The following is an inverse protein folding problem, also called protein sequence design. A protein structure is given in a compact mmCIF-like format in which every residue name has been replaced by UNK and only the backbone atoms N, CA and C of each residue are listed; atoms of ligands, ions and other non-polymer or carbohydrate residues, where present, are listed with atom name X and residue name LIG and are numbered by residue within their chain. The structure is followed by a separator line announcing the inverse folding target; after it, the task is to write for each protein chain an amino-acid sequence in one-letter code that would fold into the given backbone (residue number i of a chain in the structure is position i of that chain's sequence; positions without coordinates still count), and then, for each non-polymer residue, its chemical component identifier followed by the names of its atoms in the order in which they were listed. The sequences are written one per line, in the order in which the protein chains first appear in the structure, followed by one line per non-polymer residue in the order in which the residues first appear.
data_IF_241641719716
#
_entry.id   IF_241641719716
#
_cell.length_a   1.000
_cell.length_b   1.000
_cell.length_c   1.000
_cell.angle_alpha   90.00
_cell.angle_beta   90.00
_cell.angle_gamma   90.00
#
_symmetry.space_group_name_H-M   'P 1'
#
loop_
_entity.id
_entity.type
_entity.pdbx_description
1 polymer ?
#
# COMPACT_ATOMS: atom_id res chain seq x y z
N UNK A 1 0.52 -24.36 -14.43
CA UNK A 1 -0.08 -22.74 -14.76
C UNK A 1 1.04 -21.95 -15.12
N UNK A 2 1.18 -21.81 -16.54
CA UNK A 2 2.37 -20.53 -17.35
C UNK A 2 0.83 -19.50 -17.73
N UNK A 3 1.54 -18.27 -17.34
CA UNK A 3 1.37 -16.89 -17.72
C UNK A 3 2.45 -16.15 -18.79
N UNK A 4 1.92 -16.44 -20.00
CA UNK A 4 2.41 -15.42 -21.17
C UNK A 4 2.52 -14.14 -21.05
N UNK A 5 3.22 -13.87 -21.40
CA UNK A 5 3.86 -12.38 -21.49
C UNK A 5 3.55 -12.07 -22.86
N UNK A 6 2.70 -11.30 -23.19
CA UNK A 6 2.02 -10.74 -25.34
C UNK A 6 3.36 -9.53 -24.98
N UNK A 7 2.91 -8.93 -24.49
CA UNK A 7 3.78 -7.44 -25.05
C UNK A 7 3.71 -6.90 -23.50
N UNK A 8 5.05 -5.87 -23.30
CA UNK A 8 5.37 -4.54 -22.56
C UNK A 8 5.59 -3.15 -22.94
N UNK A 9 5.54 -2.41 -22.64
CA UNK A 9 5.42 -1.07 -23.23
C UNK A 9 5.48 -0.12 -21.96
N UNK A 10 5.86 1.06 -22.15
CA UNK A 10 5.87 2.54 -21.07
C UNK A 10 4.22 3.56 -21.86
N UNK A 11 3.48 3.53 -20.72
CA UNK A 11 2.27 4.12 -20.85
C UNK A 11 2.47 5.69 -19.79
N UNK A 12 2.56 6.48 -21.07
CA UNK A 12 2.26 8.32 -20.62
C UNK A 12 1.13 8.89 -20.14
N UNK A 13 1.53 9.74 -19.17
CA UNK A 13 -0.33 10.89 -19.51
C UNK A 13 -0.16 10.82 -20.50
N UNK A 14 -1.54 11.47 -20.40
CA UNK A 14 -2.27 11.96 -21.84
C UNK A 14 -1.58 13.04 -21.64
N UNK A 15 -0.98 13.88 -22.74
CA UNK A 15 -0.29 15.18 -23.36
C UNK A 15 -1.52 15.70 -23.61
N UNK A 16 -2.61 16.77 -23.16
CA UNK A 16 -3.28 17.95 -24.10
C UNK A 16 -2.21 18.94 -24.22
N UNK A 17 -1.94 19.58 -25.51
CA UNK A 17 -1.07 20.10 -26.50
C UNK A 17 -0.75 21.33 -25.79
N UNK A 18 -1.00 21.79 -24.74
CA UNK A 18 -1.08 22.95 -23.99
C UNK A 18 0.10 22.69 -22.85
N UNK A 19 0.51 21.77 -22.63
CA UNK A 19 1.35 21.80 -21.32
C UNK A 19 2.99 21.09 -22.29
N UNK A 20 3.85 22.24 -22.71
CA UNK A 20 5.00 22.31 -23.19
C UNK A 20 6.12 21.73 -22.14
N UNK A 21 7.27 20.88 -21.75
CA UNK A 21 7.85 20.43 -21.27
C UNK A 21 8.95 21.64 -20.27
N UNK A 22 8.20 21.48 -19.35
CA UNK A 22 9.30 22.34 -18.11
C UNK A 22 10.39 21.36 -18.22
N UNK A 23 11.87 21.86 -17.55
CA UNK A 23 12.50 21.11 -17.43
C UNK A 23 12.32 20.32 -16.50
N UNK A 24 13.05 19.21 -17.18
CA UNK A 24 12.58 17.53 -16.49
C UNK A 24 13.42 17.80 -15.09
N UNK A 25 14.81 18.42 -14.62
CA UNK A 25 15.36 18.15 -13.71
C UNK A 25 14.61 19.65 -12.79
N UNK A 26 13.85 20.52 -12.80
CA UNK A 26 13.41 21.82 -12.40
C UNK A 26 11.69 21.66 -11.90
N UNK A 27 11.34 20.46 -12.24
CA UNK A 27 9.81 19.66 -12.22
C UNK A 27 9.85 18.84 -11.15
N UNK A 28 9.68 18.53 -9.80
CA UNK A 28 9.92 18.00 -8.81
C UNK A 28 9.07 17.87 -7.84
N UNK A 29 8.73 16.99 -7.11
CA UNK A 29 8.40 17.17 -5.61
C UNK A 29 8.87 16.46 -4.32
N UNK A 30 8.91 16.74 -3.32
CA UNK A 30 10.01 16.41 -2.41
C UNK A 30 8.97 15.14 -1.53
N UNK A 31 10.09 14.36 -1.04
CA UNK A 31 9.24 13.36 0.07
C UNK A 31 9.43 13.85 1.07
N UNK A 32 7.81 13.67 1.67
CA UNK A 32 7.66 14.27 2.96
C UNK A 32 7.95 13.06 4.42
N UNK A 33 8.10 13.91 5.24
CA UNK A 33 8.82 13.16 6.73
C UNK A 33 7.99 11.91 6.69
N UNK A 34 6.66 11.40 5.88
CA UNK A 34 6.26 10.50 6.26
C UNK A 34 6.39 9.22 4.93
N UNK A 35 6.66 9.88 3.84
CA UNK A 35 7.14 8.61 2.82
C UNK A 35 8.62 8.65 3.02
N UNK A 36 9.45 9.49 3.48
CA UNK A 36 10.80 9.22 3.88
C UNK A 36 10.51 7.75 4.85
N UNK A 37 10.44 7.49 5.72
CA UNK A 37 9.78 6.05 7.09
C UNK A 37 9.22 5.60 6.59
N UNK A 38 8.25 5.97 5.76
CA UNK A 38 7.63 4.31 5.08
C UNK A 38 8.39 3.37 3.95
N UNK A 39 8.25 1.78 3.71
CA UNK A 39 9.14 0.87 3.06
C UNK A 39 9.49 1.61 1.53
N UNK A 40 10.90 1.15 1.55
CA UNK A 40 11.58 1.75 0.70
C UNK A 40 11.71 0.32 -0.61
N UNK A 41 10.38 -0.36 -0.73
CA UNK A 41 9.61 -1.21 -2.03
C UNK A 41 8.49 -0.89 -2.69
N UNK A 42 8.52 -1.70 -3.62
CA UNK A 42 7.22 -1.89 -4.39
C UNK A 42 6.71 -2.98 -3.97
N UNK A 43 5.08 -2.68 -3.25
CA UNK A 43 4.09 -3.03 -3.14
C UNK A 43 2.84 -3.55 -3.94
N UNK A 44 2.81 -5.00 -4.13
CA UNK A 44 1.73 -5.52 -5.26
C UNK A 44 0.42 -6.37 -4.63
N UNK A 45 -0.58 -5.47 -4.81
CA UNK A 45 -2.06 -6.10 -4.76
C UNK A 45 -2.67 -7.12 -6.09
N UNK A 46 -3.52 -7.73 -6.04
CA UNK A 46 -4.21 -8.52 -7.23
C UNK A 46 -5.44 -8.33 -7.35
N UNK A 47 -5.95 -8.08 -8.16
CA UNK A 47 -7.75 -7.89 -8.54
C UNK A 47 -7.87 -8.49 -9.64
N UNK A 48 -9.09 -9.31 -9.65
CA UNK A 48 -9.46 -10.33 -10.33
C UNK A 48 -11.13 -9.78 -10.57
N UNK A 49 -11.82 -9.74 -11.86
CA UNK A 49 -13.08 -9.37 -12.67
C UNK A 49 -13.54 -10.68 -13.35
N UNK A 50 -14.80 -10.77 -13.02
CA UNK A 50 -15.46 -11.78 -13.93
C UNK A 50 -15.93 -10.71 -15.28
N UNK A 51 -15.88 -11.92 -16.66
CA UNK A 51 -16.33 -11.18 -17.71
C UNK A 51 -17.98 -10.54 -17.54
N UNK A 52 -18.22 -9.68 -18.35
CA UNK A 52 -17.26 -8.81 -19.38
C UNK A 52 -16.42 -7.87 -18.85
N UNK A 53 -15.06 -8.10 -19.24
CA UNK A 53 -14.22 -6.78 -19.13
C UNK A 53 -14.16 -6.05 -19.92
N UNK A 54 -13.52 -4.69 -19.41
CA UNK A 54 -12.99 -4.01 -20.83
C UNK A 54 -11.74 -4.87 -21.62
N UNK A 55 -11.39 -3.61 -23.03
CA UNK A 55 -10.30 -4.11 -23.62
C UNK A 55 -9.10 -3.42 -22.76
N UNK A 56 -7.74 -4.19 -23.19
CA UNK A 56 -6.38 -3.42 -22.98
C UNK A 56 -6.39 -2.20 -23.48
N UNK A 57 -6.92 -2.06 -24.78
CA UNK A 57 -6.76 -0.40 -25.28
C UNK A 57 -7.49 0.38 -24.48
N UNK A 58 -8.59 0.34 -23.92
CA UNK A 58 -9.40 0.65 -23.10
C UNK A 58 -9.07 1.47 -21.59
N UNK A 59 -8.29 0.36 -21.31
CA UNK A 59 -7.77 0.17 -19.91
C UNK A 59 -6.68 0.96 -19.86
N UNK A 60 -5.59 0.92 -20.47
CA UNK A 60 -4.32 1.84 -21.13
C UNK A 60 -5.40 2.95 -21.58
N UNK A 61 -6.04 3.69 -22.09
CA UNK A 61 -6.52 4.95 -22.27
C UNK A 61 -6.90 5.16 -20.86
N UNK A 62 -7.47 4.87 -19.87
CA UNK A 62 -7.93 5.21 -18.68
C UNK A 62 -6.68 5.78 -18.24
N UNK A 63 -5.65 4.16 -18.02
CA UNK A 63 -4.50 4.78 -17.29
C UNK A 63 -3.12 6.26 -17.71
N UNK A 64 -3.65 6.22 -18.85
CA UNK A 64 -2.98 7.42 -19.44
C UNK A 64 -3.94 8.75 -19.32
N UNK A 65 -4.97 8.89 -18.81
CA UNK A 65 -5.74 9.73 -18.57
C UNK A 65 -5.71 10.17 -16.75
N UNK A 66 -5.73 8.88 -16.25
CA UNK A 66 -5.42 9.38 -14.87
C UNK A 66 -3.68 9.67 -14.82
N UNK A 67 -3.26 9.15 -15.05
CA UNK A 67 -1.86 9.80 -15.31
C UNK A 67 -1.55 11.25 -15.32
N UNK A 68 -2.34 11.97 -15.83
CA UNK A 68 -2.05 13.22 -16.21
C UNK A 68 -2.10 14.18 -14.67
N UNK A 69 -3.54 13.53 -13.98
CA UNK A 69 -3.82 14.07 -12.74
C UNK A 69 -3.00 13.16 -11.45
N UNK A 70 -2.04 12.08 -11.81
CA UNK A 70 -1.52 11.52 -11.03
C UNK A 70 -0.13 10.96 -11.36
N UNK A 71 0.42 12.45 -11.97
CA UNK A 71 2.04 12.53 -12.55
C UNK A 71 3.08 11.91 -12.07
N UNK A 72 3.15 11.70 -10.52
CA UNK A 72 4.14 11.32 -9.68
C UNK A 72 4.31 9.56 -10.01
N UNK A 73 3.01 9.09 -10.19
CA UNK A 73 3.11 7.93 -11.24
C UNK A 73 4.43 7.04 -12.26
N UNK A 74 4.13 8.10 -13.01
CA UNK A 74 4.79 8.68 -14.35
C UNK A 74 6.50 8.77 -14.40
N UNK A 75 6.63 9.40 -12.62
CA UNK A 75 7.72 10.00 -12.54
C UNK A 75 8.83 9.08 -12.32
N UNK A 76 10.15 9.65 -11.32
CA UNK A 76 10.93 8.68 -11.04
C UNK A 76 11.58 9.24 -9.70
N UNK A 77 12.29 8.36 -9.03
CA UNK A 77 12.77 9.20 -7.64
C UNK A 77 14.12 9.65 -8.06
N UNK A 78 14.51 10.36 -7.02
CA UNK A 78 15.92 10.61 -7.47
C UNK A 78 16.04 11.61 -6.05
N UNK A 79 17.35 12.43 -6.37
CA UNK A 79 17.96 13.40 -5.17
C UNK A 79 18.08 14.71 -6.07
N UNK A 80 17.09 16.12 -5.05
CA UNK A 80 17.65 17.50 -5.54
C UNK A 80 18.83 17.71 -5.60
N UNK A 81 19.56 18.75 -5.46
CA UNK A 81 20.76 19.87 -5.51
C UNK A 81 20.91 20.04 -3.74
N UNK A 82 20.22 19.38 -2.87
CA UNK A 82 21.04 19.22 -1.71
C UNK A 82 20.78 18.03 -1.26
N UNK A 83 20.52 17.01 -2.14
CA UNK A 83 20.88 15.52 -1.77
C UNK A 83 19.14 15.13 -1.01
N UNK A 84 18.48 15.76 -0.90
CA UNK A 84 17.37 15.30 -0.44
C UNK A 84 15.68 14.45 -1.34
N UNK A 85 15.60 13.67 -0.87
CA UNK A 85 14.75 12.47 -1.68
C UNK A 85 13.62 12.93 -2.46
N UNK A 86 13.14 13.33 -3.99
CA UNK A 86 12.45 13.71 -4.91
C UNK A 86 11.56 12.86 -5.69
N UNK A 87 10.63 12.99 -5.88
CA UNK A 87 9.82 12.40 -6.69
C UNK A 87 10.10 13.85 -7.79
N UNK A 88 10.47 13.29 -9.72
CA UNK A 88 10.70 13.74 -10.79
C UNK A 88 9.20 13.63 -11.81
N UNK A 89 8.91 14.97 -11.66
CA UNK A 89 7.57 14.89 -12.52
C UNK A 89 8.03 14.48 -14.23
N UNK A 90 8.75 13.49 -14.29
CA UNK A 90 9.03 13.62 -15.45
C UNK A 90 8.85 12.86 -16.69
N UNK A 91 7.40 12.36 -16.85
CA UNK A 91 6.95 11.49 -17.59
C UNK A 91 7.17 10.77 -18.13
N UNK A 92 8.43 9.84 -17.35
CA UNK A 92 9.00 8.79 -18.05
C UNK A 92 7.80 7.70 -18.39
N UNK A 93 6.51 7.44 -17.75
CA UNK A 93 5.38 6.76 -17.85
C UNK A 93 5.76 5.40 -16.96
N UNK A 94 4.70 4.68 -16.85
CA UNK A 94 4.59 3.19 -16.20
C UNK A 94 4.63 2.26 -17.06
N UNK A 95 5.22 0.94 -16.62
CA UNK A 95 5.52 -0.05 -17.04
C UNK A 95 3.82 -0.86 -16.96
N UNK A 96 3.42 -0.83 -18.34
CA UNK A 96 2.38 -1.73 -18.58
C UNK A 96 2.30 -3.12 -19.49
N UNK A 97 2.39 -4.10 -18.80
CA UNK A 97 2.04 -4.96 -19.49
C UNK A 97 0.82 -6.44 -19.49
N UNK A 98 1.15 -6.21 -20.88
CA UNK A 98 -0.36 -7.44 -21.67
C UNK A 98 0.12 -8.98 -21.32
N UNK A 99 -0.63 -9.83 -21.10
CA UNK A 99 -0.37 -11.29 -20.66
C UNK A 99 -1.67 -11.91 -20.84
N UNK A 100 -1.40 -12.82 -20.87
CA UNK A 100 -2.90 -14.33 -21.68
C UNK A 100 -1.84 -15.75 -20.45
N UNK A 101 -3.16 -16.46 -20.14
CA UNK A 101 -3.22 -17.31 -19.38
C UNK A 101 -4.26 -18.32 -20.17
N UNK A 102 -4.19 -19.66 -20.53
CA UNK A 102 -4.96 -20.51 -21.48
C UNK A 102 -5.62 -21.41 -20.38
N UNK A 103 -6.01 -20.88 -19.35
CA UNK A 103 -6.93 -21.73 -18.62
C UNK A 103 -8.32 -20.51 -18.16
N UNK A 104 -9.27 -21.41 -17.28
CA UNK A 104 -10.59 -20.28 -16.95
C UNK A 104 -10.32 -19.63 -15.10
N UNK A 105 -10.64 -18.57 -14.80
CA UNK A 105 -10.47 -18.34 -13.66
C UNK A 105 -10.69 -19.02 -12.60
N UNK A 106 -12.25 -19.93 -13.01
CA UNK A 106 -12.59 -21.16 -12.10
C UNK A 106 -11.70 -22.26 -11.63
N UNK A 107 -10.73 -22.55 -12.67
CA UNK A 107 -9.92 -23.58 -12.14
C UNK A 107 -8.54 -23.12 -11.33
N UNK A 108 -8.40 -21.76 -11.20
CA UNK A 108 -7.45 -21.59 -9.91
C UNK A 108 -8.02 -21.05 -8.97
N UNK A 109 -9.83 -21.18 -8.69
CA UNK A 109 -10.33 -20.17 -7.57
C UNK A 109 -9.87 -21.47 -6.46
N UNK A 110 -10.49 -20.97 -4.98
CA UNK A 110 -9.96 -19.61 -4.78
C UNK A 110 -8.76 -19.59 -4.67
N UNK A 111 -8.42 -18.52 -5.25
CA UNK A 111 -6.70 -17.63 -5.27
C UNK A 111 -6.09 -18.11 -3.86
N UNK A 112 -5.06 -18.78 -3.74
CA UNK A 112 -4.58 -19.34 -2.60
C UNK A 112 -3.07 -18.41 -2.85
N UNK A 113 -2.48 -17.77 -1.43
CA UNK A 113 -1.08 -17.41 -1.42
C UNK A 113 -0.51 -18.31 -1.92
N UNK A 114 0.68 -17.95 -2.83
CA UNK A 114 1.42 -19.23 -3.70
C UNK A 114 2.13 -18.66 -4.53
N UNK A 115 3.40 -18.96 -4.87
CA UNK A 115 4.22 -18.13 -6.10
C UNK A 115 3.80 -18.09 -7.21
N UNK A 116 2.78 -18.97 -7.68
CA UNK A 116 1.61 -18.33 -8.75
C UNK A 116 1.15 -16.84 -9.00
N UNK A 117 1.02 -16.07 -7.51
CA UNK A 117 0.63 -14.92 -7.71
C UNK A 117 1.55 -14.06 -8.22
N UNK A 118 2.68 -14.65 -8.29
CA UNK A 118 4.20 -13.61 -8.50
C UNK A 118 3.91 -13.41 -10.07
N UNK A 119 3.49 -14.43 -10.41
CA UNK A 119 3.01 -14.43 -12.31
C UNK A 119 2.14 -13.24 -12.76
N UNK A 120 0.66 -13.20 -11.99
CA UNK A 120 0.29 -12.34 -12.28
C UNK A 120 0.15 -10.18 -12.15
N UNK A 121 1.30 -10.32 -11.32
CA UNK A 121 2.04 -8.90 -11.97
C UNK A 121 3.38 -8.83 -11.86
N UNK A 122 3.93 -7.25 -12.55
CA UNK A 122 5.05 -6.94 -12.64
C UNK A 122 5.94 -7.35 -10.87
N UNK A 123 7.46 -7.55 -11.84
CA UNK A 123 8.29 -8.09 -10.51
C UNK A 123 8.09 -6.79 -9.83
N UNK A 124 9.11 -6.67 -8.50
CA UNK A 124 8.54 -5.52 -6.99
C UNK A 124 9.91 -5.21 -7.03
N UNK A 125 11.19 -5.77 -7.32
CA UNK A 125 12.61 -5.41 -7.04
C UNK A 125 13.66 -4.82 -8.08
N UNK A 126 14.39 -4.19 -7.86
CA UNK A 126 15.08 -3.70 -9.03
C UNK A 126 14.47 -2.70 -10.47
N UNK A 127 13.68 -2.40 -10.18
CA UNK A 127 12.41 -1.57 -11.00
C UNK A 127 12.72 -0.08 -10.84
N UNK A 128 12.97 0.80 -11.76
CA UNK A 128 13.35 1.97 -11.72
C UNK A 128 11.39 2.97 -12.37
N UNK A 129 10.86 2.26 -12.50
CA UNK A 129 9.33 2.45 -12.75
C UNK A 129 8.46 2.73 -10.99
N UNK A 130 7.81 3.81 -10.81
CA UNK A 130 7.27 4.10 -9.71
C UNK A 130 5.96 3.08 -9.82
N UNK A 131 5.21 3.04 -11.14
CA UNK A 131 4.50 2.32 -11.14
C UNK A 131 4.48 1.22 -12.65
N UNK A 132 3.87 -0.46 -11.98
CA UNK A 132 3.54 -1.05 -13.14
C UNK A 132 2.63 -1.76 -12.65
N UNK A 133 1.79 -2.30 -14.03
CA UNK A 133 0.63 -2.67 -14.42
C UNK A 133 0.66 -3.76 -15.42
N UNK A 134 0.11 -5.10 -14.59
CA UNK A 134 0.08 -6.25 -15.55
C UNK A 134 -1.59 -6.71 -15.79
N UNK A 135 -1.98 -6.64 -16.88
CA UNK A 135 -3.24 -7.39 -17.43
C UNK A 135 -3.12 -8.65 -17.66
N UNK A 136 -3.41 -9.59 -17.00
CA UNK A 136 -4.00 -11.04 -17.68
C UNK A 136 -5.25 -11.47 -17.91
N UNK A 137 -5.14 -11.67 -19.08
CA UNK A 137 -6.19 -12.59 -19.47
C UNK A 137 -7.10 -13.81 -19.40
N UNK A 138 -7.72 -14.45 -18.84
CA UNK A 138 -7.87 -15.42 -18.67
C UNK A 138 -8.92 -16.57 -20.11
N UNK A 139 -8.94 -17.69 -20.34
CA UNK A 139 -9.61 -18.27 -21.55
C UNK A 139 -10.89 -17.80 -21.53
N UNK A 140 -11.71 -18.07 -20.44
CA UNK A 140 -13.27 -17.61 -19.90
C UNK A 140 -13.26 -15.91 -19.97
N UNK A 141 -12.31 -15.27 -20.31
CA UNK A 141 -12.57 -13.49 -20.56
C UNK A 141 -12.32 -12.91 -19.40
N UNK A 142 -12.08 -13.82 -18.37
CA UNK A 142 -11.63 -12.87 -16.87
C UNK A 142 -10.68 -12.17 -17.08
N UNK A 143 -10.54 -10.85 -16.29
CA UNK A 143 -9.32 -10.30 -16.21
C UNK A 143 -9.06 -10.58 -14.81
N UNK A 144 -7.38 -10.25 -14.91
CA UNK A 144 -6.56 -10.09 -13.45
C UNK A 144 -6.04 -8.84 -13.80
N UNK A 145 -5.81 -7.97 -12.69
CA UNK A 145 -5.34 -6.86 -12.87
C UNK A 145 -4.23 -6.99 -11.42
N UNK A 146 -2.41 -6.80 -11.94
CA UNK A 146 -1.73 -7.32 -11.10
C UNK A 146 -1.27 -5.34 -11.05
N UNK A 147 -1.14 -4.52 -9.90
CA UNK A 147 -0.83 -2.85 -9.63
C UNK A 147 -0.02 -3.62 -8.45
N UNK A 148 1.52 -2.69 -8.79
CA UNK A 148 2.71 -2.80 -8.25
C UNK A 148 3.06 -1.23 -8.16
N UNK A 149 3.11 -0.73 -6.97
CA UNK A 149 3.43 0.20 -6.94
C UNK A 149 5.01 0.83 -6.05
N UNK A 150 5.34 1.47 -5.91
CA UNK A 150 6.72 1.93 -4.93
C UNK A 150 6.13 2.65 -3.61
N UNK A 151 6.29 2.23 -2.41
CA UNK A 151 5.53 2.92 -1.53
C UNK A 151 5.89 4.03 -1.12
N UNK A 152 7.47 4.73 -1.02
CA UNK A 152 7.77 5.77 -0.97
C UNK A 152 6.64 7.02 -1.49
N UNK A 153 5.89 6.72 -2.79
CA UNK A 153 5.09 7.52 -3.31
C UNK A 153 3.62 7.69 -2.78
N UNK A 154 3.11 6.65 -2.17
CA UNK A 154 1.59 6.47 -2.16
C UNK A 154 1.58 5.29 -0.65
N UNK A 155 0.58 5.83 0.02
CA UNK A 155 0.46 4.70 1.48
C UNK A 155 -0.52 4.14 0.91
N UNK A 156 -1.08 3.14 1.15
CA UNK A 156 -2.36 2.67 0.80
C UNK A 156 -3.71 3.10 0.47
N UNK A 157 -3.82 4.00 0.78
CA UNK A 157 -5.37 5.27 1.21
C UNK A 157 -4.79 5.65 -0.28
N UNK A 158 -3.66 6.40 -0.65
CA UNK A 158 -3.62 7.59 -1.63
C UNK A 158 -3.50 6.60 -2.82
N UNK A 159 -2.76 4.66 -2.72
CA UNK A 159 -2.97 4.14 -3.88
C UNK A 159 -4.15 3.50 -4.45
N UNK A 160 -4.85 3.73 -3.45
CA UNK A 160 -7.04 3.12 -3.41
C UNK A 160 -7.57 4.08 -4.36
N UNK A 161 -7.28 5.80 -3.97
CA UNK A 161 -8.17 7.23 -4.85
C UNK A 161 -7.53 6.53 -5.80
N UNK A 162 -6.26 6.92 -6.26
CA UNK A 162 -5.82 6.13 -7.63
C UNK A 162 -6.34 5.21 -8.33
N UNK A 163 -6.39 3.53 -7.98
CA UNK A 163 -6.78 2.91 -8.42
C UNK A 163 -8.75 3.34 -8.96
N UNK A 164 -9.63 3.81 -8.13
CA UNK A 164 -10.68 4.54 -8.10
C UNK A 164 -10.73 5.26 -9.26
N UNK A 165 -9.78 6.57 -9.24
CA UNK A 165 -9.97 7.07 -10.18
C UNK A 165 -9.53 6.79 -12.01
N UNK A 166 -8.69 5.99 -11.63
CA UNK A 166 -8.24 4.98 -12.84
C UNK A 166 -9.11 4.40 -13.67
N UNK A 167 -10.26 3.55 -12.62
CA UNK A 167 -11.95 3.17 -13.05
C UNK A 167 -12.51 4.04 -13.73
N UNK A 168 -12.80 5.64 -12.91
CA UNK A 168 -13.11 6.61 -13.37
C UNK A 168 -12.93 6.43 -14.84
N UNK A 169 -12.24 6.66 -15.11
CA UNK A 169 -11.00 7.64 -15.85
C UNK A 169 -11.58 6.77 -17.36
N UNK A 170 -10.97 5.15 -16.72
CA UNK A 170 -11.43 4.10 -18.02
C UNK A 170 -13.02 4.12 -18.86
N UNK A 171 -14.02 4.59 -17.55
CA UNK A 171 -15.49 4.57 -17.89
C UNK A 171 -15.93 6.11 -18.53
N UNK A 172 -14.82 6.80 -18.84
CA UNK A 172 -15.23 8.35 -19.11
C UNK A 172 -15.53 9.35 -18.18
N UNK A 173 -15.69 8.65 -16.95
CA UNK A 173 -16.15 9.42 -15.53
C UNK A 173 -15.26 10.70 -15.61
N UNK A 174 -15.53 11.66 -15.26
CA UNK A 174 -15.02 12.75 -14.50
C UNK A 174 -13.94 12.22 -13.15
N UNK A 175 -12.64 12.36 -13.16
CA UNK A 175 -11.27 12.71 -11.90
C UNK A 175 -12.18 13.32 -11.22
N UNK A 176 -13.13 12.49 -9.67
CA UNK A 176 -13.30 14.12 -8.70
C UNK A 176 -13.50 12.87 -7.55
N UNK A 177 -12.87 13.66 -5.94
CA UNK A 177 -11.96 14.52 -6.32
C UNK A 177 -10.63 14.13 -6.80
N UNK A 178 -9.83 15.53 -7.47
CA UNK A 178 -8.92 15.77 -7.58
C UNK A 178 -7.57 15.32 -6.39
N UNK A 179 -6.57 14.90 -6.60
CA UNK A 179 -5.27 14.51 -5.71
C UNK A 179 -5.16 15.64 -5.22
N UNK A 180 -4.73 16.26 -3.90
CA UNK A 180 -4.14 17.37 -3.33
C UNK A 180 -2.31 16.69 -3.23
N UNK A 181 -1.60 17.52 -4.37
CA UNK A 181 -0.33 16.71 -4.43
C UNK A 181 1.13 17.83 -3.70
N UNK A 182 0.30 18.64 -2.82
CA UNK A 182 0.97 19.62 -1.43
C UNK A 182 1.95 18.42 -0.55
N UNK A 183 2.83 17.99 -1.05
CA UNK A 183 3.79 17.30 0.48
C UNK A 183 4.40 18.41 1.12
N UNK A 184 4.00 19.71 0.83
CA UNK A 184 4.78 20.56 2.05
C UNK A 184 4.41 20.78 3.44
N UNK A 185 3.27 20.32 3.28
CA UNK A 185 1.60 20.75 4.10
C UNK A 185 2.15 20.29 5.90
N UNK A 186 3.28 19.57 5.68
CA UNK A 186 3.80 18.95 7.10
C UNK A 186 5.07 19.93 7.76
N UNK A 187 4.87 20.57 7.95
CA UNK A 187 5.93 21.84 9.07
C UNK A 187 6.12 22.01 10.10
N UNK A 188 7.67 21.60 10.53
CA UNK A 188 7.54 21.51 12.25
C UNK A 188 7.52 22.76 12.93
N UNK A 189 6.86 22.63 14.32
CA UNK A 189 6.34 24.03 14.74
C UNK A 189 7.43 24.62 15.09
N UNK A 190 7.30 25.78 15.39
CA UNK A 190 8.51 26.79 16.13
C UNK A 190 8.10 27.75 16.90
N UNK A 191 8.34 26.92 18.18
CA UNK A 191 10.21 26.35 18.50
C UNK A 191 9.51 24.83 18.21
N UNK A 192 10.11 23.92 17.62
CA UNK A 192 10.41 22.66 17.60
C UNK A 192 10.01 22.46 18.87
N UNK A 193 9.17 20.89 19.30
CA UNK A 193 8.87 20.20 20.50
C UNK A 193 8.53 18.46 20.74
N UNK A 194 9.55 18.10 21.05
CA UNK A 194 9.67 16.67 21.04
C UNK A 194 8.99 16.01 22.34
N UNK A 195 7.65 16.31 21.94
CA UNK A 195 6.80 15.05 23.36
C UNK A 195 6.87 13.84 23.47
N UNK A 196 6.99 13.10 22.47
CA UNK A 196 7.37 11.70 22.59
C UNK A 196 8.47 11.41 21.98
N UNK A 197 8.98 10.25 22.72
CA UNK A 197 10.50 9.45 21.79
C UNK A 197 10.24 8.76 20.51
N UNK A 198 10.88 9.36 19.66
CA UNK A 198 10.64 8.35 18.30
C UNK A 198 11.50 7.55 17.44
N UNK A 199 13.14 7.62 18.99
CA UNK A 199 13.86 6.21 18.26
C UNK A 199 13.61 5.41 18.42
N UNK A 200 13.67 4.30 18.02
CA UNK A 200 13.68 2.70 17.88
C UNK A 200 14.14 1.85 19.67
N UNK A 201 13.68 1.62 20.14
CA UNK A 201 13.73 1.05 21.29
C UNK A 201 14.40 0.09 20.52
N UNK A 202 15.68 -0.87 21.26
CA UNK A 202 15.94 -2.59 21.09
C UNK A 202 14.94 -2.55 22.62
N UNK A 203 14.06 -3.83 22.25
CA UNK A 203 13.44 -4.71 23.16
C UNK A 203 13.52 -5.81 23.83
N UNK A 204 14.05 -5.91 24.85
CA UNK A 204 14.58 -7.93 25.35
C UNK A 204 13.42 -8.68 25.43
N UNK A 205 13.84 -9.59 25.42
CA UNK A 205 13.60 -11.30 24.55
C UNK A 205 12.55 -12.01 25.12
N UNK A 206 11.66 -11.12 25.84
CA UNK A 206 10.16 -11.79 26.64
C UNK A 206 8.63 -11.20 26.33
N UNK A 207 8.90 -10.27 25.27
CA UNK A 207 7.52 -9.59 25.23
C UNK A 207 7.28 -9.75 23.59
N UNK A 208 6.21 -9.88 23.20
CA UNK A 208 5.58 -9.81 21.84
C UNK A 208 5.44 -8.69 21.66
N UNK A 209 5.51 -8.26 20.01
CA UNK A 209 4.77 -6.77 19.86
C UNK A 209 4.08 -7.12 19.04
N UNK A 210 2.78 -6.43 18.69
CA UNK A 210 1.76 -6.35 16.91
C UNK A 210 2.81 -5.03 16.76
N UNK A 211 3.09 -4.89 15.44
CA UNK A 211 3.38 -3.17 14.65
C UNK A 211 2.01 -3.35 14.21
N UNK A 212 1.31 -2.20 14.21
CA UNK A 212 0.08 -1.63 13.65
C UNK A 212 0.26 -0.46 12.89
N UNK A 213 0.10 -0.38 11.36
CA UNK A 213 -0.19 1.10 10.73
C UNK A 213 -1.05 1.52 11.35
N UNK A 214 -0.92 2.76 11.34
CA UNK A 214 -1.76 3.96 11.80
C UNK A 214 -2.35 5.53 10.88
N UNK A 215 -3.40 5.81 10.89
CA UNK A 215 -3.83 6.67 9.42
C UNK A 215 -3.58 7.97 9.65
N UNK A 216 -2.64 8.71 9.81
CA UNK A 216 -2.76 10.42 10.22
C UNK A 216 -3.92 11.25 9.49
N UNK A 217 -4.47 10.85 8.78
CA UNK A 217 -5.57 11.89 8.07
C UNK A 217 -6.70 12.60 8.75
N UNK A 218 -7.33 11.46 9.34
CA UNK A 218 -8.40 11.80 10.55
C UNK A 218 -8.06 12.27 11.44
N UNK A 219 -6.55 12.32 12.15
CA UNK A 219 -6.26 12.16 13.30
C UNK A 219 -5.37 13.84 13.34
N UNK A 220 -4.67 14.57 12.57
CA UNK A 220 -4.20 15.75 12.76
C UNK A 220 -5.46 16.20 12.93
N UNK A 221 -5.32 17.93 13.56
CA UNK A 221 -5.32 18.94 12.94
C UNK A 221 -4.56 20.44 13.14
N UNK A 222 -5.19 20.73 11.54
CA UNK A 222 -6.39 20.21 10.87
C UNK A 222 -6.20 18.91 10.13
N UNK A 223 -7.64 18.30 9.77
CA UNK A 223 -7.42 17.63 9.39
C UNK A 223 -7.00 17.39 7.54
N UNK A 224 -6.04 16.51 7.56
CA UNK A 224 -5.26 16.32 6.01
C UNK A 224 -6.36 15.73 5.38
N UNK A 225 -6.69 16.32 4.44
CA UNK A 225 -7.43 15.84 3.11
C UNK A 225 -7.58 14.54 3.01
N UNK A 226 -8.67 13.57 2.25
CA UNK A 226 -8.33 12.30 2.04
C UNK A 226 -7.80 12.46 0.66
N UNK A 227 -8.01 13.03 0.15
CA UNK A 227 -7.31 13.87 -1.51
C UNK A 227 -5.91 13.81 -1.44
N UNK A 228 -4.77 14.00 0.04
CA UNK A 228 -3.74 14.49 0.22
C UNK A 228 -2.90 12.75 -0.71
N UNK A 229 -2.61 13.17 -2.00
CA UNK A 229 -1.45 12.15 -2.56
C UNK A 229 -0.06 11.65 -2.10
N UNK A 230 0.11 11.14 -1.01
CA UNK A 230 1.18 10.77 -0.46
C UNK A 230 1.28 10.13 0.04
N UNK A 231 2.09 9.71 1.75
CA UNK A 231 2.06 8.66 2.83
C UNK A 231 1.55 9.72 3.86
N UNK A 232 0.85 9.21 4.84
CA UNK A 232 0.31 9.89 6.10
C UNK A 232 -0.41 8.45 7.32
N UNK A 233 0.98 7.54 7.38
CA UNK A 233 0.59 6.59 7.76
C UNK A 233 2.14 6.82 9.14
N UNK A 234 2.04 6.53 10.55
CA UNK A 234 2.90 5.89 11.44
C UNK A 234 2.61 4.38 11.89
N UNK A 235 3.57 4.35 12.83
CA UNK A 235 3.51 2.85 13.35
C UNK A 235 3.63 2.93 15.02
N UNK A 236 2.20 2.34 15.79
CA UNK A 236 2.33 1.51 17.11
C UNK A 236 2.23 0.31 17.35
N UNK A 237 3.05 0.28 18.38
CA UNK A 237 3.83 -1.15 18.87
C UNK A 237 3.26 -1.54 20.09
N UNK A 238 2.14 -1.69 20.34
CA UNK A 238 1.34 -2.58 21.63
C UNK A 238 2.10 -3.81 21.88
N UNK A 239 2.60 -3.72 23.19
CA UNK A 239 3.96 -4.85 23.55
C UNK A 239 2.86 -5.64 25.01
N UNK A 240 2.96 -6.55 25.44
CA UNK A 240 2.56 -7.46 26.31
C UNK A 240 3.66 -9.00 26.44
N UNK A 241 3.73 -9.28 27.99
CA UNK A 241 4.49 -10.67 27.99
C UNK A 241 3.78 -11.78 27.23
N UNK A 242 4.49 -12.56 26.91
CA UNK A 242 3.37 -13.97 25.89
C UNK A 242 2.58 -14.83 27.04
N UNK A 243 3.20 -14.68 28.22
CA UNK A 243 2.06 -15.21 29.64
C UNK A 243 0.59 -14.52 29.42
N UNK A 244 0.72 -13.70 29.50
CA UNK A 244 -0.39 -12.20 30.25
C UNK A 244 -1.43 -12.56 28.50
N UNK A 245 -1.11 -12.40 27.58
CA UNK A 245 -1.50 -12.78 26.62
C UNK A 245 -2.05 -13.96 26.18
N UNK A 246 -1.76 -14.86 26.52
CA UNK A 246 -1.95 -16.23 26.64
C UNK A 246 -3.53 -16.99 28.00
N UNK A 247 -3.05 -16.52 28.95
CA UNK A 247 -3.86 -16.50 30.23
C UNK A 247 -5.03 -15.76 29.88
N UNK A 248 -4.89 -14.05 29.84
CA UNK A 248 -5.84 -12.98 29.66
C UNK A 248 -6.93 -13.01 28.87
N UNK A 249 -8.21 -12.85 29.06
CA UNK A 249 -9.50 -12.70 27.95
C UNK A 249 -8.81 -12.02 26.87
N UNK A 250 -9.84 -12.07 26.24
CA UNK A 250 -9.63 -11.71 24.08
C UNK A 250 -9.55 -10.05 24.13
N UNK A 251 -10.71 -9.39 25.52
CA UNK A 251 -10.66 -8.10 26.06
C UNK A 251 -9.46 -7.68 26.19
N UNK A 252 -8.30 -7.76 26.59
CA UNK A 252 -7.51 -7.29 27.38
C UNK A 252 -6.24 -7.00 26.00
N UNK A 253 -6.16 -8.12 25.49
CA UNK A 253 -4.98 -7.88 23.69
C UNK A 253 -6.02 -7.18 22.84
N UNK A 254 -7.37 -7.07 23.30
CA UNK A 254 -7.82 -5.43 22.31
C UNK A 254 -7.99 -4.21 23.08
N UNK A 255 -7.90 -4.26 24.35
CA UNK A 255 -7.78 -3.01 25.14
C UNK A 255 -6.00 -2.90 25.18
N UNK A 256 -5.18 -3.34 24.83
CA UNK A 256 -3.75 -2.94 24.13
C UNK A 256 -3.74 -2.17 23.30
N UNK A 257 -3.93 -3.22 22.03
CA UNK A 257 -4.31 -2.30 20.74
C UNK A 257 -4.99 -1.16 20.48
N UNK A 258 -6.32 -1.17 21.49
CA UNK A 258 -7.21 0.03 21.48
C UNK A 258 -6.19 1.00 22.03
N UNK A 259 -5.78 1.27 23.33
CA UNK A 259 -5.10 1.97 24.07
C UNK A 259 -3.53 3.05 23.18
N UNK A 260 -3.03 1.46 22.36
CA UNK A 260 -1.72 2.08 21.69
C UNK A 260 -2.24 2.54 20.23
N UNK A 261 -3.28 2.69 19.52
CA UNK A 261 -3.67 3.01 18.57
C UNK A 261 -4.19 4.52 18.65
N UNK A 262 -4.94 4.52 20.24
CA UNK A 262 -5.65 5.85 20.37
C UNK A 262 -4.19 6.99 20.82
N UNK A 263 -3.13 6.15 21.27
CA UNK A 263 -2.08 7.04 21.52
C UNK A 263 -1.44 7.74 20.59
N UNK A 264 -1.37 7.21 19.22
CA UNK A 264 -1.00 7.62 18.02
C UNK A 264 -1.74 9.75 17.64
N UNK A 265 -2.26 9.96 18.37
CA UNK A 265 -2.71 10.65 18.06
C UNK A 265 -2.23 12.56 17.27
N UNK A 266 -3.08 13.34 17.10
CA UNK A 266 -2.35 14.76 16.60
C UNK A 266 -1.30 14.64 17.28
N UNK A 267 -0.91 15.00 18.61
CA UNK A 267 -0.16 15.63 19.40
C UNK A 267 1.54 14.26 18.84
N UNK A 268 1.36 13.36 18.59
CA UNK A 268 1.99 12.30 17.86
C UNK A 268 2.38 12.23 17.00
N UNK A 269 1.83 12.85 16.05
CA UNK A 269 2.41 13.04 14.50
C UNK A 269 3.02 14.75 14.58
N UNK A 270 2.51 15.82 15.05
CA UNK A 270 3.08 16.74 15.18
C UNK A 270 4.71 16.94 16.24
N UNK A 271 4.45 15.79 16.87
CA UNK A 271 6.07 15.35 17.52
C UNK A 271 6.91 14.85 17.04
N UNK A 272 5.93 13.98 15.82
CA UNK A 272 7.09 12.92 14.98
C UNK A 272 7.41 14.16 13.69
N UNK A 273 6.49 14.88 13.45
CA UNK A 273 6.99 15.96 12.12
C UNK A 273 8.02 17.14 12.56
N UNK A 274 8.28 17.28 13.80
CA UNK A 274 9.30 17.95 14.32
C UNK A 274 10.59 17.12 14.48
N UNK A 275 10.35 16.48 15.28
CA UNK A 275 11.48 15.29 15.29
C UNK A 275 12.10 15.03 13.85
N UNK A 276 11.58 14.22 12.86
CA UNK A 276 11.72 14.06 11.81
C UNK A 276 12.80 15.31 10.60
N UNK A 277 11.71 16.26 11.12
CA UNK A 277 13.01 18.06 10.50
C UNK A 277 13.24 18.33 10.64
N UNK A 278 13.97 18.06 12.06
CA UNK A 278 14.86 18.70 13.01
C UNK A 278 16.39 17.78 12.88
N UNK A 279 15.96 16.35 13.37
CA UNK A 279 16.81 15.46 13.79
C UNK A 279 17.14 14.72 12.18
N UNK A 280 16.03 14.43 10.94
CA UNK A 280 16.90 14.15 9.72
C UNK A 280 18.01 14.20 9.22
N UNK A 281 18.68 15.89 9.75
CA UNK A 281 20.00 15.98 9.01
C UNK A 281 21.52 15.86 9.94
N UNK A 282 20.69 15.30 11.20
CA UNK A 282 22.15 14.56 12.39
C UNK A 282 22.10 13.48 12.38
N UNK A 283 20.93 12.79 12.34
CA UNK A 283 20.93 11.30 12.69
C UNK A 283 20.87 9.97 11.79
N UNK A 284 20.55 10.21 10.38
CA UNK A 284 20.06 9.68 9.09
C UNK A 284 18.96 9.02 9.59
N UNK A 285 17.89 9.45 9.19
CA UNK A 285 16.47 8.62 9.58
C UNK A 285 16.58 7.45 8.79
N UNK A 286 16.32 6.61 9.64
CA UNK A 286 15.99 5.05 8.95
C UNK A 286 14.55 4.89 9.25
N UNK A 287 14.31 4.28 7.82
CA UNK A 287 12.77 3.63 7.63
C UNK A 287 12.16 2.66 8.80
N UNK A 288 11.21 2.93 9.09
CA UNK A 288 10.02 2.32 10.96
C UNK A 288 9.85 1.24 10.15
N UNK A 289 9.69 0.87 8.69
CA UNK A 289 8.71 -0.07 7.92
C UNK A 289 10.34 -0.80 7.03
N UNK A 290 10.97 -1.91 7.46
CA UNK A 290 11.34 -2.61 6.58
C UNK A 290 11.13 -3.64 5.96
N UNK A 291 11.21 -3.62 4.54
CA UNK A 291 10.81 -4.59 3.50
C UNK A 291 12.03 -5.86 3.41
N UNK A 292 13.29 -5.72 4.21
CA UNK A 292 14.16 -7.03 4.32
C UNK A 292 13.96 -8.15 5.43
N UNK A 293 12.74 -8.08 6.07
CA UNK A 293 12.66 -8.74 7.56
C UNK A 293 12.20 -10.12 7.22
N UNK A 294 12.88 -11.10 7.20
CA UNK A 294 12.16 -12.48 6.85
C UNK A 294 11.05 -13.39 7.57
N UNK A 295 11.47 -12.53 9.02
CA UNK A 295 10.66 -13.17 10.35
C UNK A 295 10.35 -11.74 11.21
N UNK A 296 9.01 -11.95 11.45
CA UNK A 296 8.65 -11.21 12.91
C UNK A 296 8.57 -12.07 14.44
N UNK A 297 8.78 -12.79 14.32
CA UNK A 297 9.23 -13.91 15.44
C UNK A 297 9.63 -12.87 16.51
N UNK A 298 9.59 -12.99 17.58
CA UNK A 298 8.18 -13.03 18.57
C UNK A 298 7.31 -12.28 18.36
N UNK A 299 7.35 -11.42 17.53
CA UNK A 299 6.49 -10.14 16.85
C UNK A 299 5.64 -10.43 15.73
N UNK A 300 4.69 -9.78 15.62
CA UNK A 300 3.92 -9.57 14.67
C UNK A 300 3.96 -8.36 13.67
N UNK A 301 2.81 -8.68 12.70
CA UNK A 301 3.04 -6.95 11.85
C UNK A 301 1.52 -7.32 11.51
N UNK A 302 0.75 -6.18 11.45
CA UNK A 302 -0.42 -6.24 11.02
C UNK A 302 -0.66 -4.94 10.09
N UNK A 303 -1.53 -5.05 8.55
CA UNK A 303 -1.73 -4.64 7.86
C UNK A 303 -3.03 -4.13 7.20
N UNK A 304 -4.04 -3.35 7.63
CA UNK A 304 -5.31 -3.39 7.78
C UNK A 304 -5.52 -2.90 6.24
N UNK A 305 -6.67 -3.39 5.77
CA UNK A 305 -7.16 -3.38 4.63
C UNK A 305 -8.55 -3.08 4.12
N UNK A 306 -8.86 -3.09 5.22
CA UNK A 306 -10.74 -2.82 5.64
C UNK A 306 -11.59 -1.71 5.08
N UNK A 307 -10.73 -0.78 4.92
CA UNK A 307 -11.31 0.54 4.60
C UNK A 307 -10.75 1.15 3.59
N UNK A 308 -10.09 0.30 2.70
CA UNK A 308 -10.22 0.67 1.12
C UNK A 308 -11.39 0.36 0.26
N UNK A 309 -11.53 1.30 -0.59
CA UNK A 309 -12.42 0.93 -1.06
C UNK A 309 -12.31 0.30 -2.79
N UNK A 310 -12.29 -0.82 -2.14
CA UNK A 310 -12.12 -2.02 -3.26
C UNK A 310 -13.53 -2.38 -3.89
N UNK A 311 -14.62 -2.12 -3.10
CA UNK A 311 -15.70 -2.27 -3.85
C UNK A 311 -15.85 -1.04 -5.03
N UNK A 312 -15.46 0.35 -4.88
CA UNK A 312 -15.25 1.24 -5.54
C UNK A 312 -14.57 1.19 -7.40
N UNK A 313 -13.93 0.42 -6.90
CA UNK A 313 -13.04 -0.37 -8.25
C UNK A 313 -13.54 -0.78 -9.19
N UNK A 314 -14.59 0.20 -10.28
CA UNK A 314 -14.81 -0.51 -11.70
C UNK A 314 -14.13 0.20 -12.44
N UNK A 315 -13.70 -0.66 -13.54
CA UNK A 315 -13.11 -0.54 -15.00
C UNK A 315 -14.64 -0.16 -15.96
N UNK A 316 -15.56 -0.90 -15.77
CA UNK A 316 -16.73 -0.48 -16.53
C UNK A 316 -17.07 -2.00 -16.53
N UNK A 317 -16.79 -3.22 -15.72
CA UNK A 317 -17.65 -4.61 -15.84
C UNK A 317 -18.05 -4.49 -14.06
N UNK A 318 -18.54 -3.98 -13.57
CA UNK A 318 -18.38 -3.84 -12.12
C UNK A 318 -17.21 -3.67 -11.20
N UNK A 319 -17.48 -4.43 -9.96
CA UNK A 319 -15.95 -4.59 -8.85
C UNK A 319 -15.13 -5.38 -9.17
N UNK A 320 -14.21 -6.00 -8.37
CA UNK A 320 -13.29 -6.81 -8.40
C UNK A 320 -14.23 -8.07 -7.66
N UNK A 321 -13.96 -9.04 -8.17
CA UNK A 321 -14.44 -10.18 -7.52
C UNK A 321 -13.74 -11.05 -6.80
N UNK A 322 -12.50 -10.44 -6.44
CA UNK A 322 -11.04 -10.98 -5.91
C UNK A 322 -10.05 -9.50 -5.69
N UNK A 323 -9.74 -9.44 -4.46
CA UNK A 323 -8.92 -8.32 -4.32
C UNK A 323 -7.65 -9.19 -3.10
N UNK A 324 -6.58 -9.46 -3.71
CA UNK A 324 -5.66 -9.73 -2.08
C UNK A 324 -4.12 -8.83 -2.62
N UNK A 325 -3.55 -8.95 -1.43
CA UNK A 325 -1.73 -8.96 -1.23
C UNK A 325 -1.17 -10.11 -2.15
N UNK A 326 -0.29 -10.10 -3.06
CA UNK A 326 0.71 -10.72 -3.83
C UNK A 326 1.10 -11.91 -2.73
N UNK A 327 1.79 -12.76 -3.23
CA UNK A 327 2.62 -13.85 -2.38
C UNK A 327 3.87 -13.08 -1.37
N UNK A 328 3.36 -12.89 0.20
CA UNK A 328 4.52 -12.44 1.21
C UNK A 328 4.79 -13.20 1.54
N UNK A 329 5.56 -14.26 1.77
CA UNK A 329 6.25 -14.84 2.67
C UNK A 329 7.33 -15.07 3.63
N UNK A 330 6.64 -13.44 4.35
CA UNK A 330 7.34 -13.12 5.68
C UNK A 330 6.78 -13.74 6.91
N UNK A 331 7.28 -14.46 7.54
CA UNK A 331 6.87 -15.31 8.80
C UNK A 331 5.95 -14.07 9.88
N UNK A 332 4.88 -14.53 10.32
CA UNK A 332 4.50 -13.70 11.18
C UNK A 332 3.44 -12.13 10.67
N UNK A 333 3.73 -11.83 9.31
CA UNK A 333 3.08 -10.61 9.51
C UNK A 333 1.85 -10.97 8.47
N UNK A 334 0.62 -10.18 8.66
CA UNK A 334 -0.86 -10.19 8.50
C UNK A 334 -1.62 -9.44 7.82
N UNK A 335 -2.30 -9.89 6.77
CA UNK A 335 -3.27 -8.47 5.61
C UNK A 335 -4.65 -8.58 6.70
N UNK A 336 -5.45 -7.64 7.02
CA UNK A 336 -7.01 -7.93 6.75
C UNK A 336 -7.50 -7.17 5.90
N UNK A 337 -8.58 -8.04 5.12
CA UNK A 337 -9.31 -7.54 3.95
C UNK A 337 -10.74 -7.70 4.45
N UNK A 338 -11.51 -7.03 3.73
CA UNK A 338 -13.02 -6.98 3.59
C UNK A 338 -13.39 -7.91 3.18
N UNK A 339 -14.92 -9.05 3.23
CA UNK A 339 -14.67 -9.90 2.26
C UNK A 339 -15.17 -9.54 1.09
N UNK A 340 -14.53 -10.31 0.03
CA UNK A 340 -14.85 -9.98 -1.54
C UNK A 340 -16.64 -10.00 -1.75
N UNK A 341 -17.23 -10.74 -0.90
CA UNK A 341 -19.02 -11.01 -1.55
C UNK A 341 -19.43 -9.57 -0.96
N UNK A 342 -19.04 -8.64 -0.07
CA UNK A 342 -19.65 -7.40 0.56
C UNK A 342 -20.24 -7.58 1.38
N UNK A 343 -20.39 -8.92 2.19
CA UNK A 343 -21.67 -9.36 3.34
C UNK A 343 -21.07 -9.15 4.94
N UNK A 344 -20.03 -8.01 4.90
CA UNK A 344 -19.63 -7.67 6.26
C UNK A 344 -18.40 -8.28 6.81
N UNK A 345 -17.94 -9.72 6.03
CA UNK A 345 -17.56 -10.07 6.87
C UNK A 345 -16.02 -9.51 6.20
N UNK A 346 -14.99 -10.20 7.08
CA UNK A 346 -13.67 -10.03 7.01
C UNK A 346 -12.59 -11.07 6.69
N UNK A 347 -11.55 -11.20 5.74
CA UNK A 347 -10.11 -12.04 5.75
C UNK A 347 -9.38 -11.60 6.65
N UNK A 348 -8.67 -12.64 7.42
CA UNK A 348 -7.27 -12.09 7.82
C UNK A 348 -6.50 -13.44 6.91
N UNK A 349 -5.45 -12.88 6.47
CA UNK A 349 -4.64 -13.58 5.50
C UNK A 349 -2.80 -13.47 6.80
N UNK A 350 -2.72 -14.38 7.39
CA UNK A 350 -1.50 -14.56 7.82
C UNK A 350 -0.26 -15.63 6.99
N UNK A 351 0.70 -15.28 7.46
CA UNK A 351 2.04 -16.18 7.05
C UNK A 351 2.70 -16.82 7.87
N UNK A 352 2.92 -17.71 8.25
CA UNK A 352 2.64 -19.25 9.59
C UNK A 352 3.85 -19.92 9.09
N UNK A 353 5.07 -20.46 10.11
CA UNK A 353 5.70 -21.61 9.29
C UNK A 353 4.85 -22.64 10.03
N UNK A 354 4.73 -23.84 8.66
CA UNK A 354 4.49 -25.02 8.67
C UNK A 354 4.07 -25.67 9.89
N UNK A 355 4.89 -26.13 10.76
CA UNK A 355 4.90 -26.48 12.00
C UNK A 355 3.84 -25.79 12.89
N UNK A 356 3.52 -24.64 12.71
CA UNK A 356 2.90 -24.06 13.62
C UNK A 356 1.35 -24.07 13.35
N UNK A 357 0.94 -24.06 12.02
CA UNK A 357 -0.32 -23.84 11.43
C UNK A 357 -1.45 -24.48 11.66
N UNK A 358 -1.04 -26.04 12.24
CA UNK A 358 -2.24 -26.80 13.18
C UNK A 358 -2.52 -26.36 13.98
N UNK A 359 -1.80 -25.95 14.83
CA UNK A 359 -2.19 -25.37 16.18
C UNK A 359 -2.42 -24.17 16.37
N UNK A 360 -2.11 -23.27 15.63
CA UNK A 360 -2.80 -22.11 15.07
C UNK A 360 -4.64 -22.09 14.77
N UNK A 361 -4.87 -23.07 14.06
CA UNK A 361 -6.19 -23.46 13.55
C UNK A 361 -6.55 -23.76 14.34
N UNK A 362 -6.29 -24.33 15.42
CA UNK A 362 -7.04 -24.95 16.77
C UNK A 362 -7.67 -24.01 17.62
N UNK A 363 -6.35 -23.45 17.88
CA UNK A 363 -6.55 -21.56 18.91
C UNK A 363 -7.58 -20.67 17.92
N UNK A 364 -7.94 -20.43 16.74
CA UNK A 364 -8.76 -19.96 15.73
C UNK A 364 -9.84 -20.27 15.74
N UNK A 365 -10.19 -21.51 16.03
CA UNK A 365 -11.58 -21.98 15.69
C UNK A 365 -11.86 -22.26 17.05
N UNK A 366 -11.54 -22.58 18.47
CA UNK A 366 -11.49 -22.16 19.38
C UNK A 366 -12.08 -20.98 20.11
N UNK A 367 -11.58 -19.12 19.67
CA UNK A 367 -12.09 -18.20 19.92
C UNK A 367 -13.02 -18.32 19.16
N UNK A 368 -13.23 -18.44 17.77
CA UNK A 368 -14.27 -18.53 17.06
C UNK A 368 -15.81 -18.95 17.26
N UNK A 369 -15.90 -20.39 18.43
CA UNK A 369 -16.88 -20.94 19.28
C UNK A 369 -17.10 -20.19 20.53
N UNK A 370 -16.63 -19.65 20.85
CA UNK A 370 -16.41 -18.95 21.87
C UNK A 370 -17.34 -17.15 22.51
#
# INVERSE_FOLDING_TARGET
MKVTIERTKIVKPFCDSNNLPVDPKSHFVPLSVFDKVSYNTHVAIIYAYNPPTPTNATIELGLQKVLSEYREWAGRLGEDENGDPVIFLNDKGVNFVEASIDIKLEQVMPLQPSPFLLSLHPKVKDVEALLQVQLTRFACGSLVIGFTGHHLVADGHSASNFLVAWGKATRGLDINPLPLHDRTIFNPRNPPYFEFEHKGKKLKSIKSILQCSVNGRARMNPKVPNEYFGNLVLWTYPSSKVEDLVQEPLGYAAKLVRNAVESVNDKYFKSFIDFATVKAKEEDLVPTADANVSTCIPNLKVDSWLRFPFYELDFGGGSPCIFMPSYIPIEGFMFLLPSCNGDGSADACITLFRKNMDIFKQIVSKLLES
#
